data_IF_302969640365
#
_entry.id   IF_302969640365
#
_cell.length_a   1.000
_cell.length_b   1.000
_cell.length_c   1.000
_cell.angle_alpha   90.00
_cell.angle_beta   90.00
_cell.angle_gamma   90.00
#
_symmetry.space_group_name_H-M   'P 1'
#
loop_
_entity.id
_entity.type
_entity.pdbx_description
1 polymer ?
#
# COMPACT_ATOMS: atom_id res chain seq x y z
N UNK A 1 24.86 -22.40 -3.01
CA UNK A 1 23.51 -22.98 -3.79
C UNK A 1 23.68 -22.16 -4.60
N UNK A 2 23.50 -22.70 -6.20
CA UNK A 2 23.61 -21.81 -6.91
C UNK A 2 22.12 -20.75 -7.23
N UNK A 3 22.76 -19.86 -7.66
CA UNK A 3 21.62 -18.86 -8.23
C UNK A 3 20.73 -19.55 -8.91
N UNK A 4 19.40 -19.99 -9.02
CA UNK A 4 18.54 -20.15 -10.12
C UNK A 4 18.38 -18.87 -10.85
N UNK A 5 18.72 -19.61 -12.24
CA UNK A 5 18.88 -18.88 -13.70
C UNK A 5 16.89 -18.48 -13.36
N UNK A 6 16.63 -16.99 -13.95
CA UNK A 6 15.56 -16.41 -14.03
C UNK A 6 14.70 -17.72 -15.18
N UNK A 7 13.17 -18.36 -15.31
CA UNK A 7 12.77 -18.94 -16.00
C UNK A 7 12.28 -17.76 -17.11
N UNK A 8 12.49 -18.69 -18.13
CA UNK A 8 12.24 -17.77 -19.51
C UNK A 8 11.05 -17.79 -19.86
N UNK A 9 10.86 -16.29 -20.61
CA UNK A 9 9.03 -15.39 -20.53
C UNK A 9 8.19 -16.82 -21.28
N UNK A 10 8.46 -17.74 -21.74
CA UNK A 10 7.53 -18.48 -22.19
C UNK A 10 6.98 -19.59 -21.38
N UNK A 11 7.25 -20.00 -20.37
CA UNK A 11 6.99 -20.78 -18.95
C UNK A 11 6.43 -19.83 -17.97
N UNK A 12 6.25 -18.41 -18.10
CA UNK A 12 5.52 -17.40 -17.37
C UNK A 12 3.68 -16.99 -18.04
N UNK A 13 3.78 -17.55 -19.23
CA UNK A 13 2.38 -17.46 -19.53
C UNK A 13 1.15 -17.88 -19.64
N UNK A 14 1.47 -18.91 -18.72
CA UNK A 14 0.74 -20.21 -18.57
C UNK A 14 -0.29 -19.54 -17.18
N UNK A 15 -0.19 -18.51 -16.24
CA UNK A 15 -1.09 -18.24 -15.03
C UNK A 15 -1.52 -16.62 -14.95
N UNK A 16 -2.69 -16.49 -15.17
CA UNK A 16 -3.06 -15.43 -15.70
C UNK A 16 -3.44 -14.65 -14.10
N UNK A 17 -3.25 -14.73 -13.02
CA UNK A 17 -3.51 -14.59 -11.67
C UNK A 17 -2.72 -13.07 -11.40
N UNK A 18 -3.78 -12.63 -10.62
CA UNK A 18 -2.85 -11.06 -10.48
C UNK A 18 -1.93 -11.07 -9.82
N UNK A 19 -0.86 -10.19 -10.10
CA UNK A 19 0.41 -10.00 -9.05
C UNK A 19 -0.10 -9.55 -7.26
N UNK A 20 0.73 -9.78 -6.75
CA UNK A 20 0.66 -9.49 -5.11
C UNK A 20 0.19 -7.70 -5.02
N UNK A 21 0.80 -6.97 -5.90
CA UNK A 21 -0.14 -5.49 -5.85
C UNK A 21 -1.08 -5.47 -5.92
N UNK A 22 -1.50 -5.96 -6.87
CA UNK A 22 -3.30 -5.86 -7.72
C UNK A 22 -3.83 -6.72 -6.71
N UNK A 23 -3.01 -7.81 -5.94
CA UNK A 23 -4.33 -8.58 -5.68
C UNK A 23 -4.35 -7.74 -3.68
N UNK A 24 -3.45 -7.53 -3.15
CA UNK A 24 -3.23 -6.33 -2.04
C UNK A 24 -4.34 -5.51 -2.23
N UNK A 25 -4.64 -4.66 -3.21
CA UNK A 25 -5.30 -3.55 -3.71
C UNK A 25 -6.40 -4.22 -3.40
N UNK A 26 -7.49 -5.26 -4.38
CA UNK A 26 -7.91 -6.05 -4.37
C UNK A 26 -8.79 -6.19 -3.15
N UNK A 27 -7.80 -7.16 -2.25
CA UNK A 27 -7.88 -7.19 -1.04
C UNK A 27 -8.54 -6.18 0.51
N UNK A 28 -7.60 -5.38 0.72
CA UNK A 28 -7.83 -4.32 1.06
C UNK A 28 -8.32 -3.10 0.75
N UNK A 29 -8.68 -3.15 -0.61
CA UNK A 29 -9.54 -1.94 -1.23
C UNK A 29 -8.95 -0.78 -0.51
N UNK A 30 -10.24 0.09 -0.27
CA UNK A 30 -9.91 1.12 -0.07
C UNK A 30 -9.29 2.31 1.15
N UNK A 31 -9.16 3.38 1.56
CA UNK A 31 -8.51 4.17 2.61
C UNK A 31 -9.52 4.04 3.35
N UNK A 32 -10.42 3.64 3.93
CA UNK A 32 -11.18 3.41 5.11
C UNK A 32 -10.62 1.76 5.19
N UNK A 33 -10.32 1.06 4.58
CA UNK A 33 -10.00 -0.45 5.25
C UNK A 33 -8.85 -0.28 5.74
N UNK A 34 -8.15 0.50 4.76
CA UNK A 34 -6.74 0.81 5.61
C UNK A 34 -6.60 1.49 6.89
N UNK A 35 -7.24 2.38 7.23
CA UNK A 35 -7.27 3.04 8.38
C UNK A 35 -8.16 2.43 9.66
N UNK A 36 -9.00 1.08 9.31
CA UNK A 36 -9.78 -0.25 9.97
C UNK A 36 -8.59 -0.74 10.56
N UNK A 37 -7.50 -1.07 9.60
CA UNK A 37 -6.02 -2.07 10.10
C UNK A 37 -5.77 -1.09 10.50
N UNK A 38 -5.02 -0.16 10.42
CA UNK A 38 -4.62 1.18 11.90
C UNK A 38 -4.90 1.26 13.09
N UNK A 39 -6.21 1.01 13.33
CA UNK A 39 -7.03 1.08 14.26
C UNK A 39 -7.10 0.04 15.10
N UNK A 40 -7.15 -0.99 14.39
CA UNK A 40 -6.84 -2.92 15.07
C UNK A 40 -5.30 -2.92 15.55
N UNK A 41 -4.33 -2.19 14.69
CA UNK A 41 -3.43 -2.67 15.10
C UNK A 41 -2.02 -1.66 15.93
N UNK A 42 -3.04 -0.12 15.78
CA UNK A 42 -2.27 0.94 16.52
C UNK A 42 -2.86 0.88 18.31
N UNK A 43 -4.28 0.89 17.75
CA UNK A 43 -5.17 1.64 19.11
C UNK A 43 -5.36 -0.10 19.80
N UNK A 44 -5.44 -1.32 19.38
CA UNK A 44 -6.30 -2.28 19.83
C UNK A 44 -7.57 -2.27 19.56
N UNK A 45 -8.39 -1.57 18.50
CA UNK A 45 -9.58 -1.60 18.43
C UNK A 45 -9.91 -2.49 17.80
N UNK A 46 -11.09 -3.68 19.00
CA UNK A 46 -11.95 -4.32 17.71
C UNK A 46 -13.38 -4.58 18.04
N UNK A 47 -14.02 -3.49 18.56
CA UNK A 47 -15.41 -3.16 18.69
C UNK A 47 -15.91 -2.17 17.38
N UNK A 48 -17.16 -2.77 17.00
CA UNK A 48 -18.06 -1.68 15.99
C UNK A 48 -17.93 -0.25 16.42
N UNK A 49 -18.88 -0.19 17.39
CA UNK A 49 -18.45 1.38 18.14
C UNK A 49 -17.22 2.05 18.22
N UNK A 50 -16.26 1.89 18.81
CA UNK A 50 -14.84 2.04 19.04
C UNK A 50 -14.45 2.34 17.79
N UNK A 51 -14.21 1.45 16.40
CA UNK A 51 -13.91 1.59 15.44
C UNK A 51 -14.83 2.91 14.80
N UNK A 52 -16.19 3.05 15.10
CA UNK A 52 -17.24 4.49 14.26
C UNK A 52 -16.53 5.61 15.01
N UNK A 53 -16.13 5.29 16.11
CA UNK A 53 -16.03 6.50 17.12
C UNK A 53 -14.42 6.90 16.98
N UNK A 54 -13.67 6.55 16.34
CA UNK A 54 -12.32 6.66 16.35
C UNK A 54 -12.47 7.08 14.52
N UNK A 55 -13.03 6.25 13.73
CA UNK A 55 -13.06 6.83 12.32
C UNK A 55 -13.70 8.14 11.92
N UNK A 56 -15.02 7.70 12.64
CA UNK A 56 -15.70 8.67 12.47
C UNK A 56 -16.66 8.87 10.88
N UNK A 57 -15.77 7.49 10.56
CA UNK A 57 -16.74 6.87 9.55
C UNK A 57 -18.38 6.58 9.35
N UNK A 58 -18.82 6.87 8.19
CA UNK A 58 -20.76 6.39 8.20
C UNK A 58 -21.08 4.90 8.72
N UNK A 59 -21.30 4.28 9.17
CA UNK A 59 -22.07 3.48 10.15
C UNK A 59 -21.86 2.45 8.58
N UNK A 60 -22.73 2.68 7.69
CA UNK A 60 -22.97 1.79 6.25
C UNK A 60 -21.18 1.59 5.56
N UNK A 61 -20.53 2.29 5.56
CA UNK A 61 -18.82 2.39 5.20
C UNK A 61 -18.66 1.49 5.80
N UNK A 62 -18.31 1.87 7.65
CA UNK A 62 -17.66 0.55 8.36
C UNK A 62 -18.27 -0.77 8.27
N UNK A 63 -19.36 -1.02 8.09
CA UNK A 63 -19.84 -2.27 8.21
C UNK A 63 -19.28 -2.68 6.91
N UNK A 64 -19.44 -2.13 5.69
CA UNK A 64 -18.86 -2.41 4.43
C UNK A 64 -17.45 -2.85 4.12
N UNK A 65 -16.83 -2.31 5.06
CA UNK A 65 -15.15 -2.42 5.07
C UNK A 65 -14.26 -3.46 5.89
N UNK A 66 -15.28 -3.45 7.20
CA UNK A 66 -15.26 -4.87 8.44
C UNK A 66 -15.92 -5.63 7.81
N UNK A 67 -16.53 -6.16 6.54
CA UNK A 67 -16.90 -7.28 6.43
C UNK A 67 -16.25 -7.31 4.95
N UNK A 68 -15.60 -7.09 4.16
CA UNK A 68 -14.90 -7.08 3.25
C UNK A 68 -13.30 -7.19 4.28
N UNK A 69 -13.05 -6.59 5.32
CA UNK A 69 -11.70 -6.72 5.67
C UNK A 69 -11.54 -8.81 6.42
N UNK A 70 -12.86 -8.88 6.73
CA UNK A 70 -13.02 -10.37 6.92
C UNK A 70 -13.24 -11.23 6.07
N UNK A 71 -13.70 -10.99 4.90
CA UNK A 71 -13.79 -11.65 3.76
C UNK A 71 -12.39 -12.10 2.99
N UNK A 72 -11.63 -11.39 3.31
CA UNK A 72 -10.06 -10.80 2.64
C UNK A 72 -9.29 -11.72 3.82
N UNK A 73 -9.75 -11.65 5.07
CA UNK A 73 -8.88 -12.55 6.17
C UNK A 73 -7.88 -12.28 6.50
N UNK A 74 -8.20 -10.53 6.83
CA UNK A 74 -7.25 -9.73 7.87
C UNK A 74 -7.97 -9.52 9.18
N UNK A 75 -9.16 -9.57 9.21
CA UNK A 75 -10.06 -9.93 10.28
C UNK A 75 -10.86 -10.89 10.22
N UNK A 76 -11.17 -11.39 11.80
CA UNK A 76 -12.17 -12.54 12.00
C UNK A 76 -12.51 -11.77 13.28
N UNK A 77 -14.13 -12.15 13.04
CA UNK A 77 -15.78 -12.03 14.38
C UNK A 77 -15.24 -13.13 15.30
N UNK A 78 -15.10 -12.38 16.20
CA UNK A 78 -15.28 -13.07 17.24
C UNK A 78 -16.43 -12.94 18.04
N UNK A 79 -17.40 -13.81 18.47
CA UNK A 79 -18.48 -13.80 19.33
C UNK A 79 -17.65 -13.83 20.23
N UNK A 80 -18.46 -13.05 21.47
CA UNK A 80 -18.08 -13.61 22.90
C UNK A 80 -19.76 -13.82 23.45
N UNK A 81 -19.64 -14.94 24.72
CA UNK A 81 -21.14 -15.64 24.75
C UNK A 81 -22.27 -14.77 25.53
N UNK A 82 -21.32 -13.78 26.46
CA UNK A 82 -21.74 -12.22 27.09
C UNK A 82 -22.28 -11.43 25.81
N UNK A 83 -21.68 -11.25 24.80
CA UNK A 83 -21.70 -10.02 24.02
C UNK A 83 -23.13 -9.97 22.70
N UNK A 84 -23.42 -8.80 22.59
CA UNK A 84 -24.48 -9.09 21.85
C UNK A 84 -24.07 -8.63 20.12
N UNK A 85 -22.80 -8.09 20.36
CA UNK A 85 -22.00 -7.86 19.09
C UNK A 85 -20.75 -8.76 18.40
N UNK A 86 -20.46 -9.02 18.02
CA UNK A 86 -18.79 -9.49 17.35
C UNK A 86 -17.97 -8.61 17.88
N UNK A 87 -16.97 -9.09 18.58
CA UNK A 87 -15.19 -8.59 17.95
C UNK A 87 -14.55 -8.93 16.96
N UNK A 88 -13.72 -7.70 16.47
CA UNK A 88 -13.01 -8.13 14.83
C UNK A 88 -12.11 -8.22 15.33
N UNK A 89 -11.07 -8.94 15.35
CA UNK A 89 -9.36 -9.00 15.96
C UNK A 89 -9.04 -9.58 14.59
N UNK A 90 -7.54 -8.81 14.57
CA UNK A 90 -6.68 -9.25 13.76
C UNK A 90 -6.36 -10.63 13.65
N UNK A 91 -6.11 -11.29 12.64
CA UNK A 91 -5.79 -12.60 12.24
C UNK A 91 -3.99 -12.52 11.85
N UNK A 92 -3.10 -13.35 11.42
CA UNK A 92 -1.73 -13.42 11.37
C UNK A 92 -1.60 -13.01 9.67
N UNK A 93 -2.76 -12.56 8.88
CA UNK A 93 -2.58 -12.02 7.44
C UNK A 93 -2.72 -10.34 7.51
N UNK A 94 -3.31 -10.49 9.05
CA UNK A 94 -3.62 -8.87 9.37
C UNK A 94 -2.40 -8.06 10.18
N UNK A 95 -1.74 -9.12 10.91
CA UNK A 95 -0.51 -8.64 11.34
C UNK A 95 0.77 -8.86 10.28
N UNK A 96 0.51 -9.28 9.29
CA UNK A 96 1.63 -9.23 7.95
C UNK A 96 1.29 -8.05 7.15
N UNK A 97 0.33 -7.47 7.65
CA UNK A 97 -0.15 -5.87 6.89
C UNK A 97 0.80 -4.99 7.27
N UNK A 98 1.44 -5.06 8.37
CA UNK A 98 1.88 -4.19 9.05
C UNK A 98 2.70 -3.19 8.71
N UNK A 99 3.72 -3.72 8.15
CA UNK A 99 4.88 -3.23 7.30
C UNK A 99 4.08 -2.65 5.92
N UNK A 100 3.09 -2.91 5.54
CA UNK A 100 2.53 -1.58 4.42
C UNK A 100 1.85 -0.32 5.26
N UNK A 101 1.36 -0.76 6.22
CA UNK A 101 1.08 0.71 6.91
C UNK A 101 1.97 1.24 7.45
N UNK A 102 3.14 1.12 7.93
CA UNK A 102 4.45 1.26 8.08
C UNK A 102 4.85 2.04 6.87
N UNK A 103 5.14 1.86 5.86
CA UNK A 103 5.43 2.45 4.73
C UNK A 103 4.64 3.47 3.80
N UNK A 104 3.58 3.37 4.60
CA UNK A 104 2.77 4.84 4.19
C UNK A 104 2.70 5.55 5.32
N UNK A 105 2.80 5.34 6.67
CA UNK A 105 3.39 5.68 7.70
C UNK A 105 4.48 6.96 7.03
N UNK A 106 5.54 6.19 6.95
CA UNK A 106 7.12 6.89 6.67
C UNK A 106 6.80 7.69 5.91
N UNK A 107 6.08 7.61 4.08
CA UNK A 107 5.86 8.57 3.17
C UNK A 107 4.80 10.01 3.54
N UNK A 108 4.01 9.56 4.39
CA UNK A 108 2.75 10.72 5.23
C UNK A 108 4.07 11.81 5.83
N UNK A 109 4.69 11.25 6.63
CA UNK A 109 5.74 12.01 7.26
C UNK A 109 6.44 12.56 6.79
N UNK A 110 7.26 12.59 5.53
CA UNK A 110 8.06 12.96 5.03
C UNK A 110 7.62 13.94 3.78
N UNK A 111 6.36 13.67 3.20
CA UNK A 111 6.04 14.49 2.21
C UNK A 111 5.07 15.48 2.36
N UNK A 112 4.31 14.99 3.60
CA UNK A 112 3.10 15.76 3.93
C UNK A 112 3.39 15.84 5.53
N UNK A 113 4.13 17.02 6.11
CA UNK A 113 4.39 16.56 7.71
C UNK A 113 3.40 17.27 8.12
N UNK A 114 2.85 17.31 9.36
CA UNK A 114 2.45 17.79 10.22
C UNK A 114 3.22 18.70 11.15
N UNK A 115 2.56 20.25 11.05
CA UNK A 115 3.75 21.56 12.07
C UNK A 115 3.99 20.87 13.58
N UNK A 116 3.04 19.79 14.22
CA UNK A 116 3.61 19.72 15.40
C UNK A 116 4.08 18.24 15.57
N UNK A 117 4.65 17.88 13.87
CA UNK A 117 5.40 16.95 14.21
C UNK A 117 4.83 15.28 13.57
N UNK A 118 5.56 14.35 13.79
CA UNK A 118 4.55 12.76 13.46
C UNK A 118 3.19 12.80 14.51
N UNK A 119 1.85 12.47 13.73
CA UNK A 119 0.82 12.14 14.85
C UNK A 119 1.36 10.81 15.38
N UNK A 120 1.77 10.00 15.07
CA UNK A 120 2.32 8.20 15.44
C UNK A 120 3.29 8.52 15.40
N UNK A 121 4.53 7.77 16.16
CA UNK A 121 5.97 7.37 16.49
C UNK A 121 5.59 5.81 16.68
N UNK A 122 6.63 4.69 15.84
CA UNK A 122 6.80 3.40 16.33
C UNK A 122 8.49 3.10 16.94
N UNK A 123 8.28 2.17 17.90
CA UNK A 123 9.53 2.05 18.64
C UNK A 123 9.60 0.60 17.93
N UNK A 124 11.02 0.37 17.87
CA UNK A 124 11.36 -0.86 17.41
C UNK A 124 11.68 -1.42 18.77
N UNK A 125 11.35 -2.30 19.52
CA UNK A 125 11.23 -2.62 21.00
C UNK A 125 12.47 -3.40 21.07
N UNK A 126 12.96 -4.61 20.54
CA UNK A 126 14.67 -4.78 20.64
C UNK A 126 15.90 -4.09 20.52
N UNK A 127 15.49 -2.92 19.71
CA UNK A 127 17.11 -1.99 20.05
C UNK A 127 16.17 -0.35 20.46
N UNK A 128 14.54 -0.49 21.19
CA UNK A 128 14.65 0.47 21.31
C UNK A 128 14.41 2.19 20.67
N UNK A 129 15.31 1.80 19.00
CA UNK A 129 14.89 2.82 18.28
C UNK A 129 13.56 3.48 17.42
N UNK A 130 13.34 4.56 17.37
CA UNK A 130 11.90 5.02 16.82
C UNK A 130 12.57 6.18 15.26
N UNK A 131 13.38 5.02 14.96
CA UNK A 131 13.72 5.50 13.70
C UNK A 131 12.96 4.92 12.32
N UNK A 132 12.30 5.45 10.94
CA UNK A 132 12.08 4.97 10.40
C UNK A 132 12.13 3.34 9.82
N UNK A 133 10.91 2.11 9.63
CA UNK A 133 11.33 1.28 9.04
C UNK A 133 11.81 1.62 7.60
N UNK A 134 12.35 0.46 7.09
CA UNK A 134 12.51 0.92 5.78
C UNK A 134 12.82 -0.68 4.57
N UNK A 135 12.42 -0.84 3.64
CA UNK A 135 12.63 -2.15 3.04
C UNK A 135 13.90 -2.37 2.47
N UNK A 136 13.97 -3.42 3.14
CA UNK A 136 15.56 -4.08 2.06
C UNK A 136 15.81 -5.19 1.11
N UNK A 137 16.41 -5.29 0.34
CA UNK A 137 16.83 -6.80 0.15
C UNK A 137 17.12 -7.88 0.84
N UNK A 138 16.50 -9.27 0.64
CA UNK A 138 16.50 -10.16 1.69
C UNK A 138 18.33 -10.54 1.53
N UNK A 139 18.54 -10.38 0.21
CA UNK A 139 19.97 -10.95 -0.02
C UNK A 139 21.39 -10.39 0.36
N UNK A 140 21.24 -9.06 0.29
CA UNK A 140 22.10 -7.61 0.45
C UNK A 140 22.51 -7.13 1.69
N UNK A 141 20.89 -6.88 2.19
CA UNK A 141 20.51 -6.26 3.19
C UNK A 141 20.46 -4.58 2.92
N UNK A 142 20.55 -3.95 1.71
CA UNK A 142 20.67 -2.69 1.15
C UNK A 142 19.52 -2.25 1.49
N UNK A 143 19.38 -1.09 1.95
CA UNK A 143 17.70 -0.30 1.51
C UNK A 143 17.66 -0.24 0.12
N UNK A 144 16.22 -0.79 -0.80
CA UNK A 144 15.87 -1.05 -1.64
C UNK A 144 15.08 0.51 -2.20
N UNK A 145 15.49 1.31 -3.53
CA UNK A 145 14.65 2.33 -4.20
C UNK A 145 14.61 2.26 -5.20
N UNK A 146 12.90 2.77 -5.86
CA UNK A 146 12.57 2.58 -6.97
C UNK A 146 13.86 2.25 -8.09
N UNK A 147 15.16 3.01 -8.33
CA UNK A 147 15.63 3.36 -8.85
C UNK A 147 16.65 2.01 -9.15
N UNK A 148 16.78 1.21 -8.22
CA UNK A 148 18.15 0.20 -8.17
C UNK A 148 16.98 -1.23 -8.38
N UNK A 149 15.90 -1.18 -9.27
CA UNK A 149 15.21 -2.71 -9.13
C UNK A 149 14.68 -2.55 -10.49
N UNK A 150 15.16 -3.86 -11.33
CA UNK A 150 14.47 -4.07 -11.95
C UNK A 150 13.62 -4.85 -12.65
N UNK A 151 12.72 -5.13 -13.59
CA UNK A 151 11.11 -6.11 -13.78
C UNK A 151 12.00 -6.82 -14.90
N UNK A 152 11.87 -8.49 -14.26
CA UNK A 152 12.24 -9.08 -15.11
C UNK A 152 11.29 -9.47 -16.38
N UNK A 153 11.57 -9.64 -17.66
CA UNK A 153 10.17 -9.53 -18.65
C UNK A 153 9.35 -9.91 -18.53
N UNK A 154 8.51 -9.75 -17.64
CA UNK A 154 6.96 -10.08 -17.36
C UNK A 154 5.84 -9.10 -17.57
N UNK A 155 4.95 -8.77 -18.38
CA UNK A 155 4.14 -7.80 -19.03
C UNK A 155 3.38 -7.85 -17.36
N UNK A 156 3.02 -6.64 -16.83
CA UNK A 156 2.18 -6.59 -15.37
C UNK A 156 0.87 -7.40 -15.66
N UNK A 157 0.77 -8.25 -15.20
CA UNK A 157 -0.38 -9.22 -15.07
C UNK A 157 -1.52 -8.07 -15.13
N UNK A 158 -2.62 -8.94 -15.86
CA UNK A 158 -4.56 -7.51 -16.13
C UNK A 158 -4.78 -7.25 -14.91
N UNK A 159 -4.76 -6.15 -14.88
CA UNK A 159 -6.14 -6.00 -13.24
C UNK A 159 -7.15 -6.64 -13.57
N UNK A 160 -8.01 -7.19 -12.51
CA UNK A 160 -9.54 -7.68 -12.44
C UNK A 160 -10.49 -6.86 -12.60
N UNK A 161 -11.32 -6.81 -13.33
CA UNK A 161 -12.67 -6.12 -13.74
C UNK A 161 -12.82 -6.14 -12.35
N UNK A 162 -13.63 -4.12 -11.56
CA UNK A 162 -13.97 -3.71 -10.68
C UNK A 162 -15.75 -5.17 -10.43
N UNK A 163 -15.75 -5.29 -9.68
CA UNK A 163 -17.11 -6.13 -8.92
C UNK A 163 -17.64 -5.16 -8.54
N UNK A 164 -18.69 -4.05 -8.99
CA UNK A 164 -19.64 -3.42 -8.52
C UNK A 164 -19.10 -1.73 -9.12
N UNK A 165 -19.89 -0.85 -8.45
CA UNK A 165 -19.79 0.40 -8.23
C UNK A 165 -18.81 0.50 -6.95
N UNK A 166 -17.75 0.91 -7.19
CA UNK A 166 -17.13 1.46 -6.09
C UNK A 166 -16.95 3.24 -6.24
N UNK A 167 -18.02 3.49 -4.90
CA UNK A 167 -17.84 4.61 -4.04
C UNK A 167 -16.57 5.42 -4.37
N UNK A 168 -16.36 6.76 -4.77
CA UNK A 168 -15.03 7.49 -4.50
C UNK A 168 -15.44 7.28 -3.23
N UNK A 169 -14.19 7.28 -1.83
CA UNK A 169 -13.73 7.52 -0.64
C UNK A 169 -13.79 8.53 -0.57
N UNK A 170 -14.62 9.10 0.73
CA UNK A 170 -14.40 10.78 1.34
C UNK A 170 -12.76 11.00 1.54
N UNK A 171 -11.98 10.83 0.60
CA UNK A 171 -10.39 11.21 1.18
C UNK A 171 -10.15 12.34 1.58
N UNK A 172 -11.16 13.51 1.68
CA UNK A 172 -10.91 14.82 2.58
C UNK A 172 -11.19 13.99 4.09
N UNK A 173 -12.00 12.97 4.25
CA UNK A 173 -12.74 12.95 5.30
C UNK A 173 -11.68 12.14 6.35
N UNK A 174 -10.29 11.77 5.59
CA UNK A 174 -9.59 10.92 6.17
C UNK A 174 -9.09 11.00 7.32
N UNK A 175 -8.68 12.59 7.85
CA UNK A 175 -8.04 12.92 9.10
C UNK A 175 -9.14 14.06 9.76
N UNK A 176 -10.54 13.34 9.75
CA UNK A 176 -11.98 14.67 10.63
C UNK A 176 -11.79 14.27 11.81
N UNK A 177 -11.30 13.27 12.24
CA UNK A 177 -11.06 12.59 13.56
C UNK A 177 -9.34 12.93 14.62
N UNK A 178 -8.64 13.68 13.60
CA UNK A 178 -7.14 14.17 13.96
C UNK A 178 -6.44 13.71 12.91
N UNK A 179 -4.75 14.38 13.28
CA UNK A 179 -3.81 14.35 12.06
C UNK A 179 -3.71 12.74 12.06
N UNK A 180 -3.28 12.38 10.90
CA UNK A 180 -3.03 11.05 10.75
C UNK A 180 -1.80 10.68 9.33
N UNK A 181 -0.52 10.03 9.80
CA UNK A 181 0.34 10.44 8.26
C UNK A 181 -0.21 9.14 7.84
N UNK A 182 -0.63 7.92 7.80
CA UNK A 182 -1.11 6.78 7.12
C UNK A 182 -2.17 7.41 6.12
N UNK A 183 -3.21 8.42 6.61
CA UNK A 183 -4.28 9.12 6.14
C UNK A 183 -4.09 10.03 5.00
N UNK A 184 -2.67 10.32 5.14
CA UNK A 184 -2.16 11.64 4.21
C UNK A 184 -1.91 10.72 2.91
N UNK A 185 -1.16 9.71 2.96
CA UNK A 185 -0.45 8.93 2.23
C UNK A 185 -1.87 8.75 1.20
N UNK A 186 -3.07 7.93 2.09
CA UNK A 186 -4.03 7.94 0.96
C UNK A 186 -4.65 8.73 0.75
N UNK A 187 -5.27 9.88 0.87
CA UNK A 187 -5.34 10.96 -0.04
C UNK A 187 -4.25 11.01 -1.48
N UNK A 188 -3.60 10.19 -1.53
CA UNK A 188 -3.12 9.81 -2.58
C UNK A 188 -3.65 9.06 -3.34
N UNK A 189 -2.84 7.73 -2.67
CA UNK A 189 -2.98 5.98 -2.81
C UNK A 189 -4.21 5.66 -2.54
N UNK A 190 -5.07 5.74 -1.95
CA UNK A 190 -6.59 4.98 -1.16
C UNK A 190 -7.64 4.96 -2.15
N UNK A 191 -7.38 5.73 -3.24
CA UNK A 191 -8.67 5.00 -4.31
C UNK A 191 -7.84 3.69 -5.33
N UNK A 192 -8.67 3.09 -5.53
CA UNK A 192 -8.41 1.99 -6.03
C UNK A 192 -7.63 2.00 -7.66
N UNK A 193 -8.21 3.07 -8.41
CA UNK A 193 -7.57 3.55 -9.61
C UNK A 193 -6.23 4.65 -9.24
N UNK A 194 -6.12 5.53 -8.27
CA UNK A 194 -4.80 5.90 -8.25
C UNK A 194 -3.80 4.66 -8.12
N UNK A 195 -4.63 4.09 -6.81
CA UNK A 195 -2.82 3.27 -6.81
C UNK A 195 -3.01 2.32 -7.86
N UNK A 196 -3.73 1.99 -8.67
CA UNK A 196 -3.40 1.24 -9.78
C UNK A 196 -2.68 1.59 -10.93
N UNK A 197 -2.98 3.32 -11.34
CA UNK A 197 -1.71 3.86 -12.03
C UNK A 197 -0.58 3.81 -11.65
N UNK A 198 -0.38 4.27 -10.13
CA UNK A 198 1.00 4.30 -9.46
C UNK A 198 1.68 2.95 -9.34
N UNK A 199 0.65 1.76 -9.42
CA UNK A 199 1.41 0.57 -9.63
C UNK A 199 1.60 0.32 -11.28
N UNK A 200 1.03 0.45 -12.30
CA UNK A 200 1.31 0.78 -13.77
C UNK A 200 2.63 1.70 -14.14
N UNK A 201 2.58 3.30 -13.44
CA UNK A 201 3.88 3.57 -13.23
C UNK A 201 5.03 2.91 -13.44
N UNK A 202 5.17 2.60 -11.87
CA UNK A 202 5.94 1.71 -11.61
C UNK A 202 6.73 0.55 -12.70
N UNK A 203 5.63 0.08 -13.48
CA UNK A 203 5.94 -1.07 -14.32
C UNK A 203 6.36 -0.52 -15.78
N UNK A 204 6.46 1.03 -15.57
CA UNK A 204 7.43 1.52 -16.96
C UNK A 204 6.22 2.10 -17.66
N UNK A 205 4.63 2.05 -17.47
CA UNK A 205 3.87 2.55 -18.02
C UNK A 205 3.72 3.82 -17.74
N UNK A 206 3.52 5.02 -18.67
CA UNK A 206 3.81 6.33 -19.12
C UNK A 206 2.66 6.96 -19.94
N UNK A 207 2.48 6.18 -20.88
CA UNK A 207 1.31 6.94 -21.99
C UNK A 207 0.13 7.08 -20.73
N UNK A 208 -0.66 7.32 -21.66
CA UNK A 208 -2.34 7.68 -21.77
C UNK A 208 -3.11 6.23 -22.25
N UNK A 209 -2.70 6.19 -23.52
CA UNK A 209 -3.27 4.76 -24.01
C UNK A 209 -2.74 3.45 -23.54
N UNK A 210 -1.53 3.50 -23.02
CA UNK A 210 -0.96 2.47 -21.93
C UNK A 210 -1.60 2.03 -20.99
N UNK A 211 -1.72 2.82 -19.99
CA UNK A 211 -2.50 3.12 -18.90
C UNK A 211 -4.18 2.94 -19.04
N UNK A 212 -5.04 3.51 -20.46
CA UNK A 212 -6.36 3.11 -20.64
C UNK A 212 -6.52 1.82 -20.88
N UNK A 213 -5.28 0.52 -21.80
CA UNK A 213 -5.11 -0.82 -22.07
C UNK A 213 -4.98 -1.63 -20.94
N UNK A 214 -4.05 -1.06 -20.45
CA UNK A 214 -3.62 -1.61 -18.81
C UNK A 214 -4.38 -2.12 -18.05
N UNK A 215 -5.01 -0.98 -17.57
CA UNK A 215 -5.73 -1.08 -16.36
C UNK A 215 -7.43 -1.59 -16.70
N UNK A 216 -7.85 -0.88 -18.19
CA UNK A 216 -9.33 -1.35 -18.14
C UNK A 216 -10.15 -0.20 -18.08
N UNK A 217 -9.50 0.94 -17.11
CA UNK A 217 -10.05 1.73 -16.56
C UNK A 217 -10.93 3.25 -17.92
N UNK A 218 -11.83 3.56 -17.53
CA UNK A 218 -12.59 4.20 -18.39
C UNK A 218 -11.48 5.47 -18.64
N UNK A 219 -11.48 6.31 -20.01
CA UNK A 219 -11.10 7.47 -20.22
C UNK A 219 -11.08 8.48 -18.93
N UNK A 220 -12.39 8.83 -18.76
CA UNK A 220 -12.73 10.15 -18.39
C UNK A 220 -12.25 9.80 -16.78
N UNK A 221 -12.48 8.97 -16.32
CA UNK A 221 -11.68 8.26 -14.95
C UNK A 221 -10.30 8.16 -14.50
N UNK A 222 -9.72 7.57 -16.02
CA UNK A 222 -8.41 8.23 -16.27
C UNK A 222 -7.78 9.35 -15.72
N UNK A 223 -8.47 10.30 -16.96
CA UNK A 223 -7.79 11.71 -16.94
C UNK A 223 -8.03 12.55 -15.34
N UNK A 224 -9.37 11.91 -14.88
CA UNK A 224 -9.15 12.54 -13.71
C UNK A 224 -8.44 12.36 -12.90
N UNK A 225 -8.05 10.87 -12.48
CA UNK A 225 -6.63 10.47 -11.98
C UNK A 225 -5.59 11.01 -11.91
N UNK A 226 -5.26 10.97 -13.90
CA UNK A 226 -3.38 11.56 -13.92
C UNK A 226 -3.62 12.93 -13.51
N UNK A 227 -4.39 13.80 -13.71
CA UNK A 227 -4.64 14.79 -13.04
C UNK A 227 -4.52 15.33 -11.99
N UNK A 228 -5.23 14.60 -10.92
CA UNK A 228 -4.95 14.87 -9.53
C UNK A 228 -3.47 14.15 -9.37
N UNK A 229 -3.30 13.22 -9.42
CA UNK A 229 -1.64 12.69 -9.25
C UNK A 229 -0.74 13.82 -9.72
N UNK A 230 -0.87 14.61 -10.46
CA UNK A 230 -0.11 16.05 -11.02
C UNK A 230 -0.13 16.49 -10.37
N UNK A 231 -1.30 17.06 -9.60
CA UNK A 231 -1.94 17.85 -8.86
C UNK A 231 -1.51 18.51 -7.60
N UNK A 232 -0.83 16.65 -6.91
CA UNK A 232 -0.90 16.87 -6.01
C UNK A 232 0.81 16.46 -5.68
N UNK A 233 1.81 16.76 -6.88
CA UNK A 233 3.03 16.34 -7.06
C UNK A 233 3.99 14.85 -7.56
N UNK A 234 3.12 14.39 -7.32
CA UNK A 234 3.40 12.64 -7.31
C UNK A 234 3.60 12.54 -8.98
N UNK A 235 2.85 12.96 -9.86
CA UNK A 235 3.59 12.72 -11.53
C UNK A 235 3.76 14.20 -12.22
N UNK A 236 4.95 14.26 -12.74
CA UNK A 236 4.23 15.05 -13.75
C UNK A 236 4.63 14.94 -15.29
N UNK A 237 3.79 15.79 -16.03
CA UNK A 237 3.42 15.58 -17.10
C UNK A 237 4.71 16.66 -17.96
N UNK A 238 4.94 15.36 -19.35
CA UNK A 238 6.13 15.61 -19.43
C UNK A 238 5.71 15.54 -21.05
N UNK A 239 5.71 16.65 -22.33
CA UNK A 239 5.56 16.05 -23.78
C UNK A 239 6.98 15.64 -24.20
N UNK A 240 6.81 15.11 -24.91
CA UNK A 240 7.17 13.76 -25.79
C UNK A 240 7.48 13.79 -26.94
N UNK A 241 6.27 14.22 -27.40
CA UNK A 241 5.58 14.57 -29.08
C UNK A 241 5.66 15.98 -29.24
N UNK A 242 6.11 16.90 -30.37
CA UNK A 242 5.55 18.06 -30.27
C UNK A 242 4.23 17.92 -31.70
N UNK A 243 4.16 17.49 -32.56
CA UNK A 243 3.20 17.54 -33.57
C UNK A 243 2.64 16.66 -33.83
N UNK A 244 1.34 15.62 -33.44
CA UNK A 244 -0.02 16.79 -32.26
C UNK A 244 1.55 16.57 -31.08
N UNK A 245 1.15 17.48 -29.69
CA UNK A 245 1.82 17.54 -28.63
C UNK A 245 1.12 15.92 -27.92
N UNK A 246 2.20 15.31 -27.76
CA UNK A 246 1.77 14.11 -26.62
C UNK A 246 2.53 13.77 -25.67
N UNK A 247 1.66 13.74 -24.80
CA UNK A 247 2.68 14.08 -23.08
C UNK A 247 2.69 12.58 -22.31
N UNK A 248 3.73 12.48 -22.05
CA UNK A 248 3.76 11.01 -20.95
C UNK A 248 3.98 11.40 -19.31
N UNK A 249 3.85 10.78 -18.57
CA UNK A 249 3.53 11.19 -16.98
C UNK A 249 4.98 10.23 -16.32
N UNK A 250 5.52 11.04 -15.83
CA UNK A 250 6.45 10.18 -15.12
C UNK A 250 6.81 10.57 -13.27
N UNK A 251 7.22 9.38 -12.63
CA UNK A 251 7.35 9.65 -11.28
C UNK A 251 8.11 11.04 -11.05
N UNK A 252 7.82 11.68 -10.04
CA UNK A 252 7.97 12.79 -9.31
C UNK A 252 9.59 11.79 -8.03
N UNK A 253 10.22 12.48 -7.40
CA UNK A 253 11.04 11.88 -6.33
C UNK A 253 9.56 11.49 -5.21
N UNK A 254 9.03 12.73 -4.90
CA UNK A 254 7.75 11.89 -4.03
C UNK A 254 7.25 10.90 -4.87
N UNK A 255 6.42 10.63 -6.00
CA UNK A 255 6.18 9.66 -6.54
C UNK A 255 7.20 8.16 -6.20
N UNK A 256 8.32 8.50 -6.53
CA UNK A 256 9.01 7.47 -6.47
C UNK A 256 9.31 6.62 -5.18
N UNK A 257 9.09 7.44 -4.09
CA UNK A 257 9.27 7.41 -2.58
C UNK A 257 8.22 6.47 -1.98
N UNK A 258 6.89 5.90 -2.91
CA UNK A 258 5.92 5.39 -2.55
C UNK A 258 6.04 4.18 -2.76
N UNK A 259 6.91 3.99 -3.46
CA UNK A 259 7.66 2.12 -3.99
C UNK A 259 7.77 1.90 -2.77
N UNK A 260 8.48 1.70 -1.43
CA UNK A 260 8.84 0.73 -0.40
C UNK A 260 7.01 0.15 -0.33
N UNK A 261 6.22 1.25 -0.34
CA UNK A 261 4.80 0.94 -0.15
C UNK A 261 4.39 0.16 -0.75
N UNK A 262 4.50 -0.12 -2.28
CA UNK A 262 4.40 -1.25 -3.52
C UNK A 262 4.94 -2.85 -3.41
N UNK A 263 6.06 -2.43 -2.76
CA UNK A 263 6.59 -3.56 -2.34
C UNK A 263 6.42 -4.10 -1.01
N UNK A 264 5.89 -3.49 0.07
CA UNK A 264 5.40 -4.13 0.92
C UNK A 264 4.42 -5.15 0.63
N UNK A 265 3.45 -4.10 -0.40
CA UNK A 265 2.13 -4.62 -0.72
C UNK A 265 2.18 -5.85 -1.68
N UNK A 266 3.31 -5.98 -2.90
CA UNK A 266 3.90 -6.94 -3.35
C UNK A 266 4.21 -8.46 -2.53
N UNK A 267 5.04 -8.26 -1.70
CA UNK A 267 5.27 -9.30 -0.85
C UNK A 267 4.07 -10.15 0.21
N UNK A 268 3.46 -8.90 0.87
CA UNK A 268 2.19 -9.43 1.56
C UNK A 268 0.97 -10.19 0.72
N UNK A 269 1.14 -9.50 -0.20
CA UNK A 269 -0.09 -10.21 -1.58
C UNK A 269 0.15 -11.58 -1.62
N UNK A 270 1.52 -11.71 -2.65
CA UNK A 270 2.40 -12.79 -2.84
C UNK A 270 2.07 -14.08 -1.55
N UNK A 271 2.27 -14.00 -0.32
CA UNK A 271 2.28 -14.30 0.68
C UNK A 271 0.88 -15.06 1.25
N UNK A 272 0.12 -14.11 0.98
CA UNK A 272 -1.25 -14.03 1.76
C UNK A 272 -2.40 -14.20 0.16
N UNK A 273 -2.25 -14.24 -0.79
CA UNK A 273 -3.84 -13.97 -1.21
C UNK A 273 -3.55 -15.37 -2.54
N UNK A 274 -2.12 -15.74 -2.24
CA UNK A 274 -2.51 -17.00 -3.28
C UNK A 274 -1.69 -16.18 -4.72
N UNK A 275 -1.38 -15.08 -5.15
CA UNK A 275 -0.96 -14.17 -6.03
C UNK A 275 0.02 -14.65 -6.28
N UNK A 276 0.15 -15.06 -8.33
CA UNK A 276 1.37 -15.85 -8.74
C UNK A 276 2.65 -15.67 -7.82
N UNK A 277 3.49 -16.25 -7.58
CA UNK A 277 4.98 -15.99 -6.87
C UNK A 277 5.98 -15.19 -7.92
N UNK A 278 5.61 -15.93 -9.42
CA UNK A 278 6.51 -15.45 -10.34
C UNK A 278 5.47 -14.55 -11.30
N UNK A 279 4.19 -13.76 -10.66
CA UNK A 279 3.87 -12.79 -11.46
C UNK A 279 4.67 -11.48 -11.69
N UNK A 280 5.52 -10.74 -10.74
CA UNK A 280 6.39 -9.80 -10.91
C UNK A 280 7.88 -10.85 -10.66
N UNK A 281 8.74 -10.79 -11.47
CA UNK A 281 10.23 -11.34 -10.92
C UNK A 281 10.78 -10.18 -10.95
N UNK A 282 11.41 -9.41 -9.54
CA UNK A 282 12.01 -8.04 -9.30
C UNK A 282 13.32 -8.98 -9.02
N UNK A 283 14.60 -8.21 -9.81
CA UNK A 283 15.85 -7.89 -9.77
C UNK A 283 16.51 -6.46 -8.75
N UNK A 284 17.38 -7.02 -8.21
CA UNK A 284 17.87 -5.67 -7.19
C UNK A 284 19.39 -5.06 -8.00
N UNK A 285 19.23 -4.43 -8.50
CA UNK A 285 20.08 -3.95 -9.67
C UNK A 285 21.55 -4.09 -8.83
N UNK A 286 21.61 -3.58 -7.44
CA UNK A 286 23.14 -3.49 -6.87
C UNK A 286 23.77 -4.84 -6.50
N UNK A 287 23.00 -5.55 -6.18
CA UNK A 287 23.81 -7.11 -6.04
C UNK A 287 23.39 -8.21 -6.88
N UNK A 288 22.31 -7.87 -8.05
CA UNK A 288 21.93 -8.94 -9.06
C UNK A 288 21.34 -10.16 -8.48
N UNK A 289 21.11 -9.85 -7.24
CA UNK A 289 19.89 -10.90 -6.74
C UNK A 289 18.55 -11.13 -7.01
N UNK A 290 17.55 -12.04 -7.36
CA UNK A 290 16.36 -11.74 -6.98
C UNK A 290 16.13 -10.84 -5.96
N UNK A 291 15.15 -9.91 -6.23
CA UNK A 291 14.46 -9.15 -5.01
C UNK A 291 13.57 -9.79 -3.77
N UNK A 292 13.68 -10.15 -3.18
CA UNK A 292 12.40 -10.62 -1.90
C UNK A 292 12.66 -9.09 -0.98
N UNK A 293 11.71 -8.43 -0.96
CA UNK A 293 11.40 -7.54 -0.20
C UNK A 293 10.83 -7.47 1.55
N UNK A 294 12.24 -6.88 2.19
CA UNK A 294 11.86 -7.35 3.58
C UNK A 294 11.91 -5.73 4.37
N UNK A 295 10.81 -5.59 5.19
CA UNK A 295 10.73 -4.36 5.92
C UNK A 295 11.75 -4.75 7.09
N UNK A 296 12.23 -3.54 7.93
CA UNK A 296 13.18 -3.63 8.73
C UNK A 296 13.74 -2.33 8.97
N UNK A 297 14.19 -2.15 10.73
CA UNK A 297 14.35 -1.41 11.69
C UNK A 297 15.73 -0.50 10.30
N UNK A 298 15.72 0.60 10.29
CA UNK A 298 16.90 1.55 9.49
C UNK A 298 18.06 1.18 10.71
N UNK A 299 18.03 1.16 12.18
CA UNK A 299 18.97 1.00 13.16
C UNK A 299 19.63 -0.32 13.05
N UNK A 300 19.26 -0.90 13.86
CA UNK A 300 20.01 -2.30 13.70
C UNK A 300 19.44 -3.22 12.40
N UNK A 301 18.67 -3.59 11.61
CA UNK A 301 18.76 -3.87 10.25
C UNK A 301 17.58 -5.27 10.32
N UNK A 302 16.99 -5.53 11.45
CA UNK A 302 16.60 -6.71 12.07
C UNK A 302 14.89 -6.66 11.38
N UNK A 303 14.36 -7.19 11.23
CA UNK A 303 13.12 -7.67 10.43
C UNK A 303 12.46 -7.51 11.37
N UNK A 304 10.91 -6.61 10.88
CA UNK A 304 9.84 -5.88 11.96
C UNK A 304 8.84 -6.97 11.77
N UNK A 305 8.43 -7.00 12.74
CA UNK A 305 7.19 -8.17 13.20
C UNK A 305 6.26 -7.18 13.99
N UNK A 306 5.33 -7.13 13.60
CA UNK A 306 4.06 -6.38 14.51
C UNK A 306 3.98 -6.22 16.46
N UNK A 307 4.66 -8.08 16.94
CA UNK A 307 5.05 -7.93 18.34
C UNK A 307 5.95 -7.19 18.66
N UNK A 308 7.19 -6.58 17.40
CA UNK A 308 8.52 -5.99 18.55
C UNK A 308 8.19 -4.88 18.23
N UNK A 309 6.72 -3.80 17.78
CA UNK A 309 6.39 -2.81 17.71
C UNK A 309 5.92 -2.47 18.87
N UNK A 310 5.78 -1.23 19.44
CA UNK A 310 5.33 -0.46 20.40
C UNK A 310 5.01 1.54 19.65
N UNK A 311 3.62 1.31 19.79
CA UNK A 311 3.13 1.91 18.83
C UNK A 311 2.74 3.59 20.35
N UNK A 312 3.17 4.92 19.67
CA UNK A 312 3.35 6.32 20.42
C UNK A 312 2.54 7.04 19.63
N UNK A 313 0.92 7.31 20.16
CA UNK A 313 0.35 8.54 19.63
C UNK A 313 0.36 9.62 19.85
N UNK A 314 0.74 10.99 19.54
CA UNK A 314 1.21 12.16 19.63
C UNK A 314 -0.21 12.73 19.50
N UNK A 315 -0.97 12.92 20.74
CA UNK A 315 -2.00 13.90 19.93
C UNK A 315 -1.69 15.00 19.99
N UNK A 316 -1.86 16.05 19.30
CA UNK A 316 -2.56 17.09 19.20
C UNK A 316 -3.60 17.47 20.15
N UNK A 317 -3.64 18.45 21.02
CA UNK A 317 -4.33 18.83 22.22
C UNK A 317 -5.93 18.98 21.48
N UNK A 318 -6.87 18.27 22.31
CA UNK A 318 -8.33 18.28 22.16
C UNK A 318 -9.12 17.57 21.49
N UNK A 319 -9.21 16.33 22.15
CA UNK A 319 -10.59 15.61 21.89
C UNK A 319 -11.67 16.02 23.11
N UNK A 320 -12.53 16.47 22.57
CA UNK A 320 -14.21 16.80 23.75
C UNK A 320 -14.68 15.55 23.37
#
# INVERSE_FOLDING_TARGET
MPAGALPTAAAQAGDRRADGVAAAIETVGDAWSWLVLREAVVCGVTRFDAFQQHLGAARSTLNARLDSLCAGGLLTKRNRATAAKPEYVLTEAGEAFVPCLLMAMNWGDTWLPAPAGPPLTVEHSPCGSTAPTQVRCSECSKPVAARDVEFADVPPAPVPTPRGRTRVPGLELLERNGPCSIARTLKVTGDRWSSLVLRGSFFGIRRFDEFEQALGIASNILSQRLSRLVKVGVLRKKPYASRPVRYEYRLTEQGLDLYPMYLAMLAWGVERTGANPQGVLLRHTPCGSRLAPVVACSTCGHDVRYGDLRFHEHMGHDRI
#
